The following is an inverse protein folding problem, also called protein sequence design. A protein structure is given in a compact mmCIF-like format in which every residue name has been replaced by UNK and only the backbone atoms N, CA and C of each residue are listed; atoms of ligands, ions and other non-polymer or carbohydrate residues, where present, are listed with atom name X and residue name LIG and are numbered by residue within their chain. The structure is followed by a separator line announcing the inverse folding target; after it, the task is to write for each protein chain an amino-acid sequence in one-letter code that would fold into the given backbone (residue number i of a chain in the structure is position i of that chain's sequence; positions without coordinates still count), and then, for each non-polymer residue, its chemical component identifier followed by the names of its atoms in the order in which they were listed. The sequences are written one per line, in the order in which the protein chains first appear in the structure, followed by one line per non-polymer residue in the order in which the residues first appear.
data_IF_674735603916
#
_entry.id   IF_674735603916
#
_cell.length_a   1.000
_cell.length_b   1.000
_cell.length_c   1.000
_cell.angle_alpha   90.00
_cell.angle_beta   90.00
_cell.angle_gamma   90.00
#
_symmetry.space_group_name_H-M   'P 1'
#
loop_
_entity.id
_entity.type
_entity.pdbx_description
1 polymer ?
#
# COMPACT_ATOMS: atom_id res chain seq x y z
N UNK A 1 42.91 25.32 -15.30
CA UNK A 1 43.19 23.62 -14.27
C UNK A 1 41.88 24.14 -12.77
N UNK A 2 41.27 22.55 -13.04
CA UNK A 2 39.96 21.66 -12.57
C UNK A 2 39.41 21.89 -11.32
N UNK A 3 38.25 22.02 -10.57
CA UNK A 3 37.86 20.48 -9.69
C UNK A 3 36.44 21.43 -9.63
N UNK A 4 35.81 21.27 -10.39
CA UNK A 4 34.13 21.36 -9.61
C UNK A 4 33.75 19.98 -9.35
N UNK A 5 33.50 19.86 -7.54
CA UNK A 5 33.38 19.11 -6.94
C UNK A 5 31.67 18.90 -7.47
N UNK A 6 31.00 17.84 -8.03
CA UNK A 6 29.85 17.14 -8.18
C UNK A 6 29.72 16.49 -6.74
N UNK A 7 28.29 16.45 -6.03
CA UNK A 7 28.23 16.10 -5.73
C UNK A 7 27.55 14.94 -5.79
N UNK A 8 27.75 13.58 -5.72
CA UNK A 8 26.80 12.58 -5.75
C UNK A 8 25.75 11.93 -4.61
N UNK A 9 25.08 11.82 -5.10
CA UNK A 9 24.14 11.16 -4.43
C UNK A 9 22.77 10.58 -5.37
N UNK A 10 23.29 9.09 -5.32
CA UNK A 10 22.55 8.00 -4.51
C UNK A 10 21.59 8.17 -4.75
N UNK A 11 20.59 6.86 -4.70
CA UNK A 11 19.89 5.90 -5.81
C UNK A 11 18.66 6.27 -5.71
N UNK A 12 17.69 6.07 -7.24
CA UNK A 12 16.73 6.21 -7.60
C UNK A 12 15.08 5.56 -6.56
N UNK A 13 14.76 6.32 -5.77
CA UNK A 13 13.73 6.62 -5.45
C UNK A 13 12.53 6.60 -6.28
N UNK A 14 12.27 5.71 -7.29
CA UNK A 14 11.01 5.58 -8.20
C UNK A 14 10.12 6.06 -7.34
N UNK A 15 10.02 7.05 -6.02
CA UNK A 15 8.50 7.38 -5.91
C UNK A 15 7.73 8.58 -6.70
N UNK A 16 7.08 7.51 -7.95
CA UNK A 16 5.79 7.77 -8.42
C UNK A 16 5.52 9.56 -7.72
N UNK A 17 5.26 10.51 -8.45
CA UNK A 17 4.70 11.85 -8.35
C UNK A 17 3.78 11.60 -7.63
N UNK A 18 3.36 10.96 -6.16
CA UNK A 18 2.13 11.25 -5.50
C UNK A 18 1.23 12.40 -5.90
N UNK A 19 -0.05 11.96 -6.28
CA UNK A 19 -1.24 13.34 -6.47
C UNK A 19 -1.62 13.79 -4.96
N UNK A 20 -2.15 14.99 -5.53
CA UNK A 20 -2.70 15.70 -3.87
C UNK A 20 -3.69 14.83 -2.99
N UNK A 21 -4.39 14.28 -3.78
CA UNK A 21 -5.77 13.33 -3.30
C UNK A 21 -4.73 11.93 -2.47
N UNK A 22 -3.69 11.27 -2.96
CA UNK A 22 -2.66 10.36 -2.64
C UNK A 22 -2.46 10.81 -1.03
N UNK A 23 -2.06 12.19 -1.38
CA UNK A 23 -0.52 12.58 -0.12
C UNK A 23 -1.87 13.00 0.95
N UNK A 24 -2.77 13.14 0.57
CA UNK A 24 -4.03 13.79 1.49
C UNK A 24 -4.58 12.14 2.16
N UNK A 25 -4.97 11.01 1.49
CA UNK A 25 -4.84 9.91 1.90
C UNK A 25 -3.94 9.22 3.07
N UNK A 26 -2.81 9.70 3.05
CA UNK A 26 -1.76 8.86 3.64
C UNK A 26 -1.55 10.09 4.87
N UNK A 27 -2.10 11.12 5.08
CA UNK A 27 -2.26 12.31 6.06
C UNK A 27 -3.30 11.97 6.48
N UNK A 28 -4.54 10.77 6.49
CA UNK A 28 -5.69 10.73 6.99
C UNK A 28 -6.24 9.84 7.85
N UNK A 29 -7.10 10.00 9.18
CA UNK A 29 -7.37 8.58 9.75
C UNK A 29 -7.73 7.39 9.00
N UNK A 30 -8.20 7.68 7.61
CA UNK A 30 -8.90 6.34 6.65
C UNK A 30 -7.32 5.76 6.18
N UNK A 31 -5.75 6.46 6.33
CA UNK A 31 -4.65 5.51 6.22
C UNK A 31 -4.75 4.52 7.18
N UNK A 32 -4.92 5.17 8.75
CA UNK A 32 -4.26 4.56 9.64
C UNK A 32 -5.60 3.47 10.30
N UNK A 33 -6.50 3.67 9.21
CA UNK A 33 -7.53 2.32 9.54
C UNK A 33 -7.39 1.02 8.95
N UNK A 34 -7.13 1.76 7.29
CA UNK A 34 -6.81 0.96 6.53
C UNK A 34 -5.74 0.41 6.86
N UNK A 35 -4.52 0.37 7.36
CA UNK A 35 -2.88 -0.06 7.77
C UNK A 35 -3.69 -0.89 8.93
N UNK A 36 -4.04 -0.91 9.95
CA UNK A 36 -4.62 -1.10 11.12
C UNK A 36 -4.94 -2.47 10.84
N UNK A 37 -6.51 -2.25 10.03
CA UNK A 37 -7.14 -3.50 9.73
C UNK A 37 -6.62 -4.75 8.70
N UNK A 38 -5.61 -4.17 7.81
CA UNK A 38 -4.73 -5.20 6.66
C UNK A 38 -3.64 -6.09 7.67
N UNK A 39 -3.44 -5.23 8.59
CA UNK A 39 -2.19 -5.79 9.09
C UNK A 39 -3.15 -6.77 10.25
N UNK A 40 -4.16 -6.53 11.04
CA UNK A 40 -4.95 -7.18 11.86
C UNK A 40 -5.63 -9.14 10.66
N UNK A 41 -5.29 -8.46 9.23
CA UNK A 41 -5.60 -9.42 8.72
C UNK A 41 -4.45 -10.39 8.13
N UNK A 42 -3.19 -9.70 7.76
CA UNK A 42 -2.03 -10.53 8.03
C UNK A 42 -1.82 -11.14 9.14
N UNK A 43 -1.70 -11.03 10.47
CA UNK A 43 -1.74 -11.56 11.82
C UNK A 43 -2.39 -12.71 12.19
N UNK A 44 -3.61 -12.61 11.30
CA UNK A 44 -4.84 -13.75 11.65
C UNK A 44 -4.85 -14.95 10.68
N UNK A 45 -4.84 -15.87 11.30
CA UNK A 45 -4.80 -17.68 10.64
C UNK A 45 -5.98 -17.86 10.09
N UNK A 46 -7.00 -16.71 10.06
CA UNK A 46 -7.98 -16.93 9.53
C UNK A 46 -8.26 -16.47 7.94
N UNK A 47 -7.25 -15.40 7.55
CA UNK A 47 -7.47 -14.78 6.18
C UNK A 47 -6.04 -15.70 5.57
N UNK A 48 -6.46 -15.80 4.60
CA UNK A 48 -4.99 -16.22 3.49
C UNK A 48 -4.92 -15.10 2.77
N UNK A 49 -3.58 -14.37 3.44
CA UNK A 49 -3.05 -13.18 2.75
C UNK A 49 -1.36 -13.28 1.89
N UNK A 50 -1.57 -14.83 2.54
CA UNK A 50 0.24 -15.43 1.56
C UNK A 50 -0.45 -15.53 0.00
N UNK A 51 -1.20 -16.09 0.01
CA UNK A 51 -1.02 -17.15 -0.92
C UNK A 51 -2.02 -16.91 -2.74
N UNK A 52 -2.48 -15.61 -2.55
CA UNK A 52 -3.48 -15.48 -4.07
C UNK A 52 -3.07 -14.10 -4.49
N UNK A 53 -2.24 -13.53 -4.16
CA UNK A 53 -1.84 -11.91 -4.81
C UNK A 53 -0.52 -12.20 -5.21
N UNK A 54 0.51 -12.78 -4.64
CA UNK A 54 1.87 -12.66 -5.24
C UNK A 54 2.29 -12.93 -6.76
N UNK A 55 0.79 -12.75 -7.66
CA UNK A 55 0.99 -13.90 -9.10
C UNK A 55 1.96 -12.71 -9.86
N UNK A 56 1.87 -11.79 -9.40
CA UNK A 56 2.46 -9.93 -9.76
C UNK A 56 3.71 -9.41 -9.79
N UNK A 57 4.57 -9.49 -10.38
CA UNK A 57 6.08 -8.95 -10.36
C UNK A 57 5.95 -7.76 -9.07
N UNK A 58 4.96 -7.16 -8.45
CA UNK A 58 5.27 -6.27 -7.38
C UNK A 58 6.19 -6.71 -6.02
N UNK A 59 6.91 -6.43 -5.94
CA UNK A 59 7.46 -5.73 -4.44
C UNK A 59 6.76 -5.87 -3.14
N UNK A 60 5.82 -5.16 -3.50
CA UNK A 60 4.66 -5.10 -2.30
C UNK A 60 4.41 -6.01 -1.37
N UNK A 61 4.20 -6.05 -0.81
CA UNK A 61 3.51 -6.72 0.16
C UNK A 61 1.96 -6.43 0.01
N UNK A 62 1.00 -7.55 1.07
CA UNK A 62 -0.25 -7.27 0.83
C UNK A 62 -0.78 -6.24 1.69
N UNK A 63 -0.17 -5.34 2.94
CA UNK A 63 -1.15 -4.25 3.19
C UNK A 63 -0.05 -2.92 2.19
N UNK A 64 0.89 -2.64 1.52
CA UNK A 64 1.36 -1.48 0.82
C UNK A 64 0.73 -1.86 -0.13
N UNK A 65 0.27 -2.57 -1.10
CA UNK A 65 -0.76 -3.01 -1.85
C UNK A 65 -1.80 -2.64 -1.97
N UNK A 66 -2.77 -2.94 -1.07
CA UNK A 66 -3.61 -2.40 -0.46
C UNK A 66 -3.53 -0.79 -0.35
N UNK A 67 -3.04 -0.12 0.77
CA UNK A 67 -3.17 1.17 0.58
C UNK A 67 -2.78 1.78 -0.58
N UNK A 68 -1.75 1.18 -1.63
CA UNK A 68 -1.64 1.86 -2.71
C UNK A 68 -2.63 2.04 -3.57
N UNK A 69 -3.64 0.61 -3.57
CA UNK A 69 -5.10 1.18 -4.46
C UNK A 69 -5.61 1.70 -3.72
N UNK A 70 -6.41 2.14 -2.47
CA UNK A 70 -6.74 3.01 -1.51
C UNK A 70 -6.70 4.32 -2.01
N UNK A 71 -5.28 4.87 -1.79
CA UNK A 71 -4.34 5.67 -2.10
C UNK A 71 -4.86 6.42 -3.69
N UNK A 72 -5.28 5.37 -4.33
CA UNK A 72 -5.55 5.92 -6.07
C UNK A 72 -6.68 5.90 -6.43
N UNK A 73 -7.71 5.56 -5.23
CA UNK A 73 -9.23 5.33 -5.42
C UNK A 73 -9.42 5.88 -4.35
N UNK A 74 -9.51 6.95 -4.06
CA UNK A 74 -10.47 7.89 -3.13
C UNK A 74 -11.94 8.10 -2.70
N UNK A 75 -12.21 7.68 -4.09
CA UNK A 75 -14.03 7.30 -4.63
C UNK A 75 -14.76 5.73 -3.75
N UNK A 76 -13.33 5.44 -3.42
CA UNK A 76 -13.72 3.76 -2.83
C UNK A 76 -14.08 3.88 -0.90
N UNK A 77 -15.78 3.38 -1.11
CA UNK A 77 -15.46 3.31 0.18
C UNK A 77 -14.81 2.27 1.17
N UNK A 78 -13.87 3.08 1.96
CA UNK A 78 -12.63 2.41 3.07
C UNK A 78 -13.98 0.83 4.00
N UNK A 79 -14.93 1.29 4.67
CA UNK A 79 -14.98 -0.11 5.46
C UNK A 79 -15.96 -1.45 4.22
N UNK A 80 -16.93 -0.52 2.53
CA UNK A 80 -17.04 -1.70 2.12
C UNK A 80 -15.71 -2.49 1.15
N UNK A 81 -14.48 -1.79 0.66
CA UNK A 81 -13.34 -2.48 0.67
C UNK A 81 -12.95 -3.27 1.53
N UNK A 82 -12.54 -3.20 3.00
CA UNK A 82 -11.84 -4.01 3.91
C UNK A 82 -13.25 -5.03 3.67
N UNK A 83 -14.34 -4.80 4.16
CA UNK A 83 -15.34 -6.09 3.97
C UNK A 83 -15.53 -6.90 2.99
N UNK A 84 -14.93 -6.48 1.88
CA UNK A 84 -15.09 -7.48 0.60
C UNK A 84 -13.43 -8.20 0.80
N UNK A 85 -12.75 -7.33 1.18
CA UNK A 85 -11.64 -7.88 1.20
C UNK A 85 -11.47 -9.40 1.99
N UNK A 86 -12.01 -8.98 3.40
CA UNK A 86 -11.87 -10.14 4.40
C UNK A 86 -12.92 -11.38 3.41
N UNK A 87 -13.83 -11.39 2.67
CA UNK A 87 -14.71 -12.32 1.99
C UNK A 87 -13.72 -13.02 1.44
N UNK A 88 -13.00 -12.48 0.44
CA UNK A 88 -12.11 -12.96 -0.68
C UNK A 88 -10.89 -13.82 -0.16
N UNK A 89 -10.53 -13.32 0.72
CA UNK A 89 -9.49 -14.04 1.54
C UNK A 89 -9.48 -14.83 3.23
N UNK A 90 -10.68 -15.31 3.55
CA UNK A 90 -11.07 -15.94 4.11
C UNK A 90 -10.94 -17.44 3.80
N UNK A 91 -9.84 -17.84 4.34
CA UNK A 91 -9.81 -19.20 4.60
C UNK A 91 -10.82 -20.26 4.73
N UNK A 92 -10.90 -21.41 3.76
CA UNK A 92 -12.26 -22.29 3.92
C UNK A 92 -11.71 -23.24 5.11
#
# INVERSE_FOLDING_TARGET
MIINTSPRTTPEDTTLPRSAAQAKFYASDGFIVARDALQAMVDSPLYNTDSAYYRSGSSLGFCERHLEHLSRHPELSLPGYLSNLRLMTRGR
#
